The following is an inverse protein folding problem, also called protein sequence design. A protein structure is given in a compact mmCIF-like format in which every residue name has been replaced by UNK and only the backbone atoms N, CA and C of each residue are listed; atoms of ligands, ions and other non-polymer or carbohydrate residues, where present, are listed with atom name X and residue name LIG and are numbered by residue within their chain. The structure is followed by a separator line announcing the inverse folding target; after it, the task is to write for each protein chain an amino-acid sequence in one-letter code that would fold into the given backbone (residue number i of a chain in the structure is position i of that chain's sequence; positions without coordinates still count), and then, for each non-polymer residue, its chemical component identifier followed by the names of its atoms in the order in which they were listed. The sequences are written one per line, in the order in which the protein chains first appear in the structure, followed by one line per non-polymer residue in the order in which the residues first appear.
data_IF_114313729995
#
_entry.id   IF_114313729995
#
_cell.length_a   1.000
_cell.length_b   1.000
_cell.length_c   1.000
_cell.angle_alpha   90.00
_cell.angle_beta   90.00
_cell.angle_gamma   90.00
#
_symmetry.space_group_name_H-M   'P 1'
#
loop_
_entity.id
_entity.type
_entity.pdbx_description
1 polymer ?
#
# COMPACT_ATOMS: atom_id res chain seq x y z
N UNK A 1 0.88 -14.40 6.81
CA UNK A 1 0.37 -13.63 7.57
C UNK A 1 -0.73 -13.86 8.05
N UNK A 2 -0.89 -15.03 8.65
CA UNK A 2 -1.95 -15.54 9.15
C UNK A 2 -2.44 -16.68 9.98
N UNK A 3 -0.87 -16.98 10.36
CA UNK A 3 -1.11 -18.66 11.22
C UNK A 3 -1.57 -18.32 12.85
N UNK A 4 -1.42 -17.29 13.34
CA UNK A 4 -1.28 -16.47 15.26
C UNK A 4 -2.31 -15.74 15.42
N UNK A 5 -3.47 -15.70 14.36
CA UNK A 5 -4.88 -14.63 14.52
C UNK A 5 -6.13 -14.78 15.28
N UNK A 6 -6.36 -14.75 16.31
CA UNK A 6 -8.09 -15.30 16.88
C UNK A 6 -8.90 -14.22 15.81
N UNK A 7 -9.85 -14.65 15.24
CA UNK A 7 -11.20 -13.79 14.62
C UNK A 7 -12.14 -14.08 15.70
N UNK A 8 -12.16 -12.64 16.13
CA UNK A 8 -13.23 -12.04 17.33
C UNK A 8 -14.74 -11.45 16.08
N UNK A 9 -14.34 -11.13 15.11
CA UNK A 9 -15.96 -10.59 14.29
C UNK A 9 -15.59 -10.98 12.85
N UNK A 10 -16.72 -10.96 11.88
CA UNK A 10 -16.33 -10.95 11.35
C UNK A 10 -17.49 -9.85 10.01
N UNK A 11 -17.55 -9.02 9.24
CA UNK A 11 -18.22 -8.33 9.04
C UNK A 11 -18.71 -8.45 7.35
N UNK A 12 -19.61 -8.57 6.70
CA UNK A 12 -19.50 -8.63 5.71
C UNK A 12 -21.02 -7.55 4.97
N UNK A 13 -19.89 -6.83 4.26
CA UNK A 13 -21.10 -5.30 3.79
C UNK A 13 -21.41 -5.73 2.59
N UNK A 14 -23.00 -5.53 2.04
CA UNK A 14 -23.46 -5.50 0.77
C UNK A 14 -23.69 -4.46 0.34
N UNK A 15 -23.39 -4.33 -1.14
CA UNK A 15 -23.58 -3.28 -1.94
C UNK A 15 -22.74 -1.57 -2.28
N UNK A 16 -21.23 -2.56 -2.02
CA UNK A 16 -20.33 -1.66 -2.18
C UNK A 16 -20.76 -0.83 -4.08
N UNK A 17 -20.60 0.39 -4.09
CA UNK A 17 -20.57 0.63 -5.12
C UNK A 17 -19.13 0.35 -5.94
N UNK A 18 -19.48 -0.44 -7.32
CA UNK A 18 -18.87 -1.15 -8.11
C UNK A 18 -18.82 -0.44 -9.25
N UNK A 19 -18.72 0.68 -9.20
CA UNK A 19 -18.19 1.82 -10.07
C UNK A 19 -16.59 2.19 -11.45
N UNK A 20 -17.05 3.18 -11.98
CA UNK A 20 -15.77 2.91 -12.49
C UNK A 20 -14.22 3.49 -11.76
N UNK A 21 -14.95 3.87 -10.68
CA UNK A 21 -13.96 4.37 -9.16
C UNK A 21 -13.89 3.10 -8.17
N UNK A 22 -12.29 2.70 -8.06
CA UNK A 22 -12.44 1.79 -7.02
C UNK A 22 -13.22 2.18 -5.46
N UNK A 23 -13.93 1.55 -4.87
CA UNK A 23 -14.33 1.83 -3.63
C UNK A 23 -13.58 2.26 -2.57
N UNK A 24 -13.83 3.54 -1.77
CA UNK A 24 -12.99 3.99 -0.66
C UNK A 24 -13.62 3.50 0.70
N UNK A 25 -12.90 2.68 1.71
CA UNK A 25 -13.26 2.52 2.70
C UNK A 25 -12.31 3.15 3.85
N UNK A 26 -13.14 3.59 4.80
CA UNK A 26 -12.44 4.51 6.12
C UNK A 26 -12.84 3.22 7.03
N UNK A 27 -12.10 3.01 8.27
CA UNK A 27 -11.68 2.35 9.08
C UNK A 27 -11.77 2.87 10.39
N UNK A 28 -12.20 2.89 10.99
CA UNK A 28 -11.82 3.36 12.38
C UNK A 28 -12.08 2.12 13.52
N UNK A 29 -11.52 2.41 14.68
CA UNK A 29 -11.51 1.27 15.65
C UNK A 29 -11.85 2.31 17.40
N UNK A 30 -12.46 1.86 17.60
CA UNK A 30 -12.56 2.66 19.30
C UNK A 30 -12.52 1.33 20.21
N UNK A 31 -11.25 1.53 21.34
CA UNK A 31 -10.83 0.72 22.37
C UNK A 31 -11.87 0.88 23.47
N UNK A 32 -13.20 0.71 24.20
CA UNK A 32 -13.74 1.18 25.38
C UNK A 32 -13.82 0.02 26.13
N UNK A 33 -13.09 -0.51 27.25
CA UNK A 33 -12.85 -2.09 27.96
C UNK A 33 -14.34 -1.78 28.29
N UNK A 34 -15.22 -3.07 28.53
CA UNK A 34 -14.96 -4.12 28.10
C UNK A 34 -15.19 -4.28 26.61
N UNK A 35 -15.43 -2.92 25.47
CA UNK A 35 -16.21 -3.42 24.04
C UNK A 35 -14.71 -3.04 23.30
N UNK A 36 -15.07 -3.19 22.33
CA UNK A 36 -14.25 -2.62 21.35
C UNK A 36 -15.99 -2.63 19.81
N UNK A 37 -15.35 -1.57 19.32
CA UNK A 37 -16.38 -0.86 18.85
C UNK A 37 -15.33 -0.65 17.11
N UNK A 38 -16.05 -1.27 16.30
CA UNK A 38 -15.35 -1.07 14.28
C UNK A 38 -16.75 -0.17 13.78
N UNK A 39 -16.65 0.75 13.20
CA UNK A 39 -17.12 1.61 12.56
C UNK A 39 -16.43 1.94 11.10
N UNK A 40 -17.37 1.54 9.97
CA UNK A 40 -16.52 1.43 9.17
C UNK A 40 -17.44 2.41 7.40
N UNK A 41 -17.03 3.34 7.29
CA UNK A 41 -17.77 4.06 6.58
C UNK A 41 -17.13 3.93 5.16
N UNK A 42 -18.18 3.97 3.83
CA UNK A 42 -17.83 3.81 2.61
C UNK A 42 -17.69 5.64 1.97
N UNK A 43 -16.94 6.07 1.56
CA UNK A 43 -16.69 7.29 1.41
C UNK A 43 -17.28 7.72 -0.02
N UNK A 44 -17.64 6.66 -0.60
CA UNK A 44 -17.98 7.00 -2.18
C UNK A 44 -19.69 6.85 -1.85
N UNK A 45 -20.37 6.24 -1.13
CA UNK A 45 -22.00 6.20 -0.92
C UNK A 45 -22.28 7.21 -0.12
N UNK A 46 -21.42 7.53 0.92
CA UNK A 46 -21.34 8.28 2.37
C UNK A 46 -22.09 6.88 3.73
N UNK A 47 -22.16 5.88 2.99
CA UNK A 47 -22.94 4.56 3.77
C UNK A 47 -22.28 4.47 4.80
N UNK A 48 -22.75 4.08 5.97
CA UNK A 48 -21.85 3.56 7.18
C UNK A 48 -22.09 1.75 8.15
N UNK A 49 -21.71 1.16 8.38
CA UNK A 49 -21.41 0.15 9.14
C UNK A 49 -20.38 0.01 10.17
N UNK A 50 -21.55 -0.25 11.44
CA UNK A 50 -21.14 -0.57 13.14
C UNK A 50 -20.96 -2.03 13.77
N UNK A 51 -20.63 -2.04 14.15
CA UNK A 51 -20.62 -3.28 15.09
C UNK A 51 -19.30 -2.86 15.96
N UNK A 52 -20.42 -3.41 17.22
CA UNK A 52 -19.66 -3.56 18.64
C UNK A 52 -19.55 -5.04 19.12
N UNK A 53 -18.35 -5.17 19.50
CA UNK A 53 -18.02 -6.62 20.58
C UNK A 53 -17.92 -6.49 21.61
N UNK A 54 -18.60 -7.27 22.62
CA UNK A 54 -18.02 -7.42 24.00
C UNK A 54 -17.96 -8.20 24.19
N UNK A 55 -16.42 -8.10 25.01
CA UNK A 55 -16.18 -9.07 26.08
C UNK A 55 -16.49 -10.44 26.47
N UNK A 56 -17.69 -10.92 25.99
CA UNK A 56 -18.70 -11.83 27.05
C UNK A 56 -18.00 -13.40 25.98
N UNK A 57 -17.94 -13.71 24.53
CA UNK A 57 -17.91 -14.88 24.02
C UNK A 57 -16.50 -14.90 23.34
N UNK A 58 -15.65 -15.85 23.31
CA UNK A 58 -14.82 -16.18 22.63
C UNK A 58 -13.24 -15.15 23.13
N UNK A 59 -13.28 -14.96 24.30
CA UNK A 59 -12.11 -15.03 25.39
C UNK A 59 -11.33 -15.87 25.21
N UNK A 60 -9.97 -15.98 24.89
CA UNK A 60 -8.63 -16.51 25.08
C UNK A 60 -8.63 -16.35 26.61
N UNK A 61 -8.57 -18.02 27.12
CA UNK A 61 -7.56 -17.85 28.54
C UNK A 61 -6.80 -17.48 28.71
N UNK A 62 -6.12 -17.22 29.86
CA UNK A 62 -4.57 -16.33 30.09
C UNK A 62 -3.60 -17.53 28.61
N UNK A 63 -3.43 -18.75 29.51
CA UNK A 63 -2.75 -19.79 29.12
C UNK A 63 -2.34 -19.55 27.39
N UNK A 64 -4.09 -19.56 26.80
CA UNK A 64 -3.82 -19.69 25.22
C UNK A 64 -3.07 -18.01 24.86
N UNK A 65 -3.17 -17.07 25.80
CA UNK A 65 -2.65 -15.79 25.31
C UNK A 65 -1.67 -15.68 25.53
N UNK A 66 -0.86 -16.59 26.58
CA UNK A 66 0.96 -16.56 26.68
C UNK A 66 1.49 -17.56 26.02
N UNK A 67 0.55 -18.77 25.23
CA UNK A 67 0.94 -19.11 24.21
C UNK A 67 1.22 -18.81 22.65
N UNK A 68 -0.09 -17.70 22.22
CA UNK A 68 -0.20 -17.01 21.13
C UNK A 68 1.02 -15.72 21.17
N UNK A 69 1.56 -15.48 22.40
CA UNK A 69 2.66 -14.50 22.44
C UNK A 69 3.99 -15.25 22.25
N UNK A 70 4.10 -16.26 22.89
CA UNK A 70 5.44 -17.30 22.86
C UNK A 70 5.28 -17.60 21.20
N UNK A 71 4.39 -18.01 20.87
CA UNK A 71 4.15 -18.05 19.00
C UNK A 71 4.52 -17.27 18.10
N UNK A 72 4.17 -15.90 18.87
CA UNK A 72 4.29 -15.02 18.15
C UNK A 72 5.69 -14.42 18.12
N UNK A 73 6.69 -14.46 18.86
CA UNK A 73 7.83 -14.29 19.19
C UNK A 73 8.69 -15.49 18.61
N UNK A 74 8.19 -16.40 18.45
CA UNK A 74 8.92 -17.65 17.79
C UNK A 74 9.00 -17.31 16.21
N UNK A 75 7.96 -17.42 15.78
CA UNK A 75 7.50 -17.10 14.05
C UNK A 75 7.69 -15.09 13.43
N UNK A 76 8.12 -14.32 14.47
CA UNK A 76 8.38 -13.08 14.03
C UNK A 76 9.25 -12.95 13.06
N UNK A 77 10.86 -13.79 12.98
CA UNK A 77 11.40 -13.63 11.91
C UNK A 77 10.63 -14.36 10.50
N UNK A 78 10.17 -15.51 10.76
CA UNK A 78 9.53 -15.83 9.49
C UNK A 78 8.39 -15.06 8.62
N UNK A 79 7.84 -14.71 9.88
CA UNK A 79 6.37 -13.36 9.10
C UNK A 79 7.27 -12.40 9.31
N UNK A 80 8.12 -11.67 9.59
CA UNK A 80 9.11 -10.39 8.77
C UNK A 80 9.45 -10.80 6.97
N UNK A 81 10.08 -11.76 6.83
CA UNK A 81 10.51 -12.37 5.92
C UNK A 81 9.50 -12.53 4.83
N UNK A 82 8.71 -12.98 5.45
CA UNK A 82 7.10 -13.05 4.62
C UNK A 82 6.72 -11.51 4.26
N UNK A 83 6.48 -10.82 5.43
CA UNK A 83 6.10 -9.45 4.82
C UNK A 83 6.88 -9.03 3.79
N UNK A 84 8.05 -9.37 3.94
CA UNK A 84 9.03 -8.01 3.34
C UNK A 84 8.80 -8.62 1.61
N UNK A 85 8.68 -10.02 1.42
CA UNK A 85 8.56 -10.36 0.07
C UNK A 85 7.08 -10.30 -0.38
N UNK A 86 5.97 -9.91 0.66
CA UNK A 86 4.56 -9.58 0.17
C UNK A 86 4.32 -8.09 -0.40
N UNK A 87 5.05 -7.30 0.72
CA UNK A 87 5.46 -5.39 0.56
C UNK A 87 5.97 -5.68 -0.84
N UNK A 88 7.06 -6.28 -0.77
CA UNK A 88 8.17 -6.15 -2.55
C UNK A 88 7.13 -6.52 -3.72
N UNK A 89 6.35 -7.95 -3.35
CA UNK A 89 5.53 -8.25 -4.48
C UNK A 89 4.35 -7.17 -4.56
N UNK A 90 4.20 -6.45 -3.69
CA UNK A 90 2.80 -5.84 -3.90
C UNK A 90 3.58 -4.35 -4.33
N UNK A 91 4.64 -4.20 -4.27
CA UNK A 91 5.48 -2.62 -4.77
C UNK A 91 5.31 -2.44 -5.99
N UNK A 92 5.96 -4.19 -6.67
CA UNK A 92 6.16 -3.92 -7.81
C UNK A 92 5.04 -4.15 -8.78
N UNK A 93 4.03 -4.87 -8.43
CA UNK A 93 2.90 -4.92 -8.94
C UNK A 93 2.18 -3.69 -9.13
N UNK A 94 1.89 -2.88 -8.16
CA UNK A 94 1.44 -1.44 -7.88
C UNK A 94 2.21 -0.24 -8.63
N UNK A 95 3.92 -0.61 -8.81
CA UNK A 95 4.17 0.11 -9.76
C UNK A 95 4.21 -0.09 -11.23
N UNK A 96 3.93 -1.52 -11.62
CA UNK A 96 4.04 -1.89 -13.08
C UNK A 96 2.52 -1.43 -13.60
N UNK A 97 1.84 -1.61 -12.78
CA UNK A 97 0.28 -0.99 -13.30
C UNK A 97 0.20 0.20 -13.23
N UNK A 98 0.52 1.11 -12.14
CA UNK A 98 0.74 2.65 -12.67
C UNK A 98 1.23 2.69 -13.51
N UNK A 99 2.73 2.28 -13.90
CA UNK A 99 3.35 2.81 -15.45
C UNK A 99 2.74 2.06 -16.75
N UNK A 100 1.93 1.21 -16.62
CA UNK A 100 1.41 0.61 -17.26
C UNK A 100 -0.05 1.84 -18.05
N UNK A 101 -0.75 2.06 -16.89
CA UNK A 101 -1.37 3.29 -16.90
C UNK A 101 -0.89 4.29 -17.57
N UNK A 102 0.11 4.50 -17.53
CA UNK A 102 1.16 6.06 -17.77
C UNK A 102 1.24 6.56 -18.91
N UNK A 103 2.12 5.12 -19.15
CA UNK A 103 2.35 5.18 -20.84
C UNK A 103 1.62 4.59 -22.09
N UNK A 104 0.07 4.20 -21.32
CA UNK A 104 -1.00 4.41 -22.39
C UNK A 104 -1.70 5.83 -22.57
N UNK A 105 -0.98 6.11 -21.40
CA UNK A 105 -1.96 7.21 -21.52
C UNK A 105 -1.53 8.89 -22.78
N UNK A 106 -2.34 9.05 -23.52
CA UNK A 106 -2.31 10.01 -24.89
C UNK A 106 -1.34 11.26 -25.05
N UNK A 107 -1.31 11.55 -23.29
CA UNK A 107 -0.31 12.73 -23.17
C UNK A 107 0.84 12.69 -22.72
N UNK A 108 0.97 11.26 -22.46
CA UNK A 108 2.42 10.71 -21.69
C UNK A 108 2.53 9.97 -22.88
N UNK A 109 2.34 9.02 -23.66
CA UNK A 109 3.27 8.79 -25.02
C UNK A 109 3.07 9.22 -26.04
N UNK A 110 2.75 10.94 -26.28
CA UNK A 110 3.09 11.71 -27.17
C UNK A 110 4.56 12.54 -27.13
N UNK A 111 4.66 12.37 -25.69
CA UNK A 111 5.92 12.54 -25.15
C UNK A 111 7.16 11.66 -25.50
N UNK A 112 6.67 10.56 -25.87
CA UNK A 112 7.42 9.50 -25.68
C UNK A 112 8.17 9.06 -27.09
N UNK A 113 9.47 8.44 -27.55
CA UNK A 113 9.91 7.79 -28.57
C UNK A 113 9.43 6.44 -28.10
N UNK A 114 8.98 6.26 -29.75
CA UNK A 114 7.85 4.66 -30.14
C UNK A 114 9.40 4.03 -29.42
N UNK A 115 10.79 3.61 -29.51
CA UNK A 115 11.26 2.82 -28.66
C UNK A 115 11.39 2.87 -27.41
N UNK A 116 11.23 4.18 -26.77
CA UNK A 116 11.05 4.45 -25.25
C UNK A 116 9.97 3.30 -24.60
N UNK A 117 8.66 3.69 -25.84
CA UNK A 117 7.42 3.18 -25.33
C UNK A 117 7.68 1.54 -25.26
N UNK A 118 7.94 1.24 -26.36
CA UNK A 118 8.13 -0.54 -26.26
C UNK A 118 9.32 -0.93 -25.68
N UNK A 119 10.40 0.04 -25.07
CA UNK A 119 10.94 -0.79 -24.03
C UNK A 119 10.16 -0.86 -22.42
N UNK A 120 9.41 -0.20 -22.16
CA UNK A 120 8.70 0.14 -21.07
C UNK A 120 7.42 -0.63 -21.21
N UNK A 121 7.16 -1.23 -22.46
CA UNK A 121 5.90 -2.18 -22.61
C UNK A 121 6.08 -3.25 -22.20
N UNK A 122 7.39 -3.71 -23.08
CA UNK A 122 7.93 -4.96 -22.84
C UNK A 122 8.97 -5.43 -20.95
N UNK A 123 8.90 -4.13 -20.42
CA UNK A 123 9.52 -4.41 -18.84
C UNK A 123 8.27 -4.74 -18.68
N UNK A 124 7.22 -3.85 -18.67
CA UNK A 124 5.86 -4.00 -17.72
C UNK A 124 5.40 -5.42 -17.78
N UNK A 125 5.52 -5.77 -19.09
CA UNK A 125 4.72 -7.32 -19.33
C UNK A 125 5.97 -8.33 -18.47
N UNK A 126 7.19 -7.92 -18.73
CA UNK A 126 8.18 -9.01 -17.95
C UNK A 126 7.72 -9.11 -16.55
N UNK A 127 7.37 -7.97 -16.22
CA UNK A 127 7.41 -7.57 -14.34
C UNK A 127 6.24 -8.47 -14.22
N UNK A 128 5.04 -8.37 -15.01
CA UNK A 128 3.68 -8.67 -15.25
C UNK A 128 3.93 -10.44 -14.77
N UNK A 129 4.45 -11.05 -16.08
CA UNK A 129 4.61 -12.32 -16.03
C UNK A 129 5.42 -13.19 -14.67
N UNK A 130 6.03 -12.34 -14.20
CA UNK A 130 7.15 -13.01 -13.34
C UNK A 130 6.16 -12.60 -11.64
N UNK A 131 5.59 -11.85 -11.64
CA UNK A 131 4.70 -11.39 -10.64
C UNK A 131 3.47 -12.84 -11.04
N UNK A 132 3.60 -13.33 -11.92
CA UNK A 132 2.11 -14.19 -12.04
C UNK A 132 2.91 -15.91 -12.46
N UNK A 133 3.93 -15.94 -12.86
CA UNK A 133 4.90 -17.19 -12.61
C UNK A 133 5.36 -17.54 -11.88
N UNK A 134 6.01 -16.22 -10.73
CA UNK A 134 6.96 -16.89 -9.91
C UNK A 134 6.79 -16.33 -8.28
N UNK A 135 5.15 -17.01 -7.88
CA UNK A 135 4.72 -16.26 -6.71
C UNK A 135 5.45 -16.75 -5.28
N UNK A 136 6.42 -17.62 -5.68
CA UNK A 136 7.50 -18.02 -4.86
C UNK A 136 8.68 -17.04 -4.63
N UNK A 137 8.87 -16.36 -5.49
CA UNK A 137 10.59 -15.74 -5.36
C UNK A 137 10.88 -15.12 -4.14
N UNK A 138 11.79 -14.90 -4.35
CA UNK A 138 12.56 -14.48 -2.83
C UNK A 138 12.16 -12.82 -2.82
N UNK A 139 12.06 -12.27 -1.85
CA UNK A 139 12.02 -10.35 -1.82
C UNK A 139 13.15 -10.06 -2.60
N UNK A 140 14.38 -10.18 -2.27
CA UNK A 140 15.52 -9.66 -3.28
C UNK A 140 15.04 -10.26 -4.93
N UNK A 141 14.62 -10.85 -5.62
CA UNK A 141 14.24 -10.98 -7.16
C UNK A 141 13.49 -9.99 -7.34
N UNK A 142 11.71 -10.31 -6.26
CA UNK A 142 10.84 -8.58 -6.47
C UNK A 142 11.88 -7.00 -6.43
N UNK A 143 12.97 -7.12 -5.59
CA UNK A 143 13.60 -6.08 -5.62
C UNK A 143 14.32 -5.11 -6.89
N UNK A 144 14.93 -6.63 -7.29
CA UNK A 144 15.70 -6.43 -8.73
C UNK A 144 14.69 -6.29 -9.88
N UNK A 145 13.61 -7.39 -10.20
CA UNK A 145 12.78 -6.73 -11.34
C UNK A 145 12.40 -5.43 -11.02
N UNK A 146 12.00 -4.64 -9.89
CA UNK A 146 11.25 -3.47 -9.42
C UNK A 146 12.76 -2.41 -9.98
N UNK A 147 14.09 -2.91 -10.06
CA UNK A 147 15.07 -1.78 -10.04
C UNK A 147 14.97 -2.19 -11.86
N UNK A 148 14.86 -3.05 -12.40
CA UNK A 148 14.68 -3.05 -13.98
C UNK A 148 13.54 -2.30 -14.55
N UNK A 149 12.63 -2.30 -13.57
CA UNK A 149 11.47 -2.02 -14.20
C UNK A 149 11.69 -0.19 -14.22
N UNK A 150 12.38 0.19 -13.38
CA UNK A 150 12.34 1.73 -12.82
C UNK A 150 13.78 2.07 -13.81
N UNK A 151 14.69 1.68 -14.32
CA UNK A 151 15.54 2.13 -15.20
C UNK A 151 15.09 2.66 -16.35
N UNK A 152 14.18 2.04 -17.37
CA UNK A 152 13.78 2.41 -18.41
C UNK A 152 12.30 3.46 -18.01
N UNK A 153 11.99 3.30 -16.47
CA UNK A 153 10.76 4.68 -16.29
C UNK A 153 11.29 5.58 -15.50
N UNK A 154 12.48 5.74 -15.07
CA UNK A 154 12.87 6.96 -14.34
C UNK A 154 13.14 8.16 -15.21
N UNK A 155 14.15 8.12 -16.30
CA UNK A 155 14.27 8.96 -17.62
C UNK A 155 13.00 9.51 -18.24
N UNK A 156 12.17 8.94 -17.91
CA UNK A 156 10.63 8.95 -18.84
C UNK A 156 9.62 10.18 -17.42
N UNK A 157 10.09 9.56 -16.26
CA UNK A 157 9.29 10.32 -14.84
C UNK A 157 10.06 11.49 -15.10
N UNK A 158 11.42 12.11 -15.11
CA UNK A 158 12.51 12.89 -15.18
C UNK A 158 11.96 13.80 -16.41
N UNK A 159 12.08 13.25 -17.85
CA UNK A 159 11.36 14.23 -18.94
C UNK A 159 10.21 14.78 -18.54
N UNK A 160 8.79 13.94 -18.02
CA UNK A 160 7.59 14.63 -17.74
C UNK A 160 7.26 15.15 -16.66
N UNK A 161 7.99 15.84 -15.76
CA UNK A 161 8.41 16.64 -14.49
C UNK A 161 9.05 17.52 -15.19
N UNK A 162 9.69 17.59 -15.91
CA UNK A 162 10.69 18.39 -16.98
C UNK A 162 9.88 19.17 -17.87
N UNK A 163 8.69 18.13 -18.61
CA UNK A 163 7.78 18.68 -19.45
C UNK A 163 6.58 19.71 -18.76
N UNK A 164 6.04 19.70 -17.72
CA UNK A 164 5.38 19.78 -16.31
C UNK A 164 6.35 21.37 -15.81
N UNK A 165 7.25 21.05 -16.15
CA UNK A 165 8.07 22.82 -15.59
C UNK A 165 7.70 23.96 -16.27
N UNK A 166 6.53 24.01 -16.50
CA UNK A 166 5.77 25.33 -17.23
C UNK A 166 4.95 26.28 -16.51
N UNK A 167 4.57 25.55 -14.79
CA UNK A 167 3.73 26.42 -13.94
C UNK A 167 4.23 26.34 -12.50
N UNK A 168 5.06 26.17 -12.12
CA UNK A 168 5.40 26.12 -10.56
C UNK A 168 6.85 27.03 -10.33
N UNK A 169 6.68 28.25 -11.23
CA UNK A 169 7.58 29.61 -10.42
C UNK A 169 7.34 29.45 -9.19
N UNK A 170 8.76 29.53 -8.29
CA UNK A 170 9.40 30.65 -7.76
C UNK A 170 8.75 30.85 -6.07
N UNK A 171 9.38 30.02 -5.00
CA UNK A 171 8.89 30.47 -4.08
C UNK A 171 10.30 29.78 -2.97
N UNK A 172 11.54 29.86 -3.50
CA UNK A 172 12.73 29.67 -2.55
C UNK A 172 13.35 31.19 -2.38
N UNK A 173 13.02 31.84 -1.70
CA UNK A 173 14.30 32.93 -0.78
C UNK A 173 13.56 33.72 0.16
N UNK A 174 13.86 33.67 1.42
CA UNK A 174 13.85 34.71 2.49
C UNK A 174 14.03 33.65 3.47
N UNK A 175 15.72 34.34 4.40
CA UNK A 175 15.82 33.98 5.48
C UNK A 175 15.41 34.58 6.34
N UNK A 176 15.23 33.96 7.60
CA UNK A 176 14.75 34.96 9.01
C UNK A 176 15.16 33.65 9.91
N UNK A 177 15.55 34.43 11.08
CA UNK A 177 16.30 33.51 12.37
C UNK A 177 15.26 32.78 12.94
N UNK A 178 15.13 31.33 13.29
CA UNK A 178 14.11 31.06 14.25
C UNK A 178 14.24 31.31 15.46
N UNK A 179 12.97 31.70 16.50
CA UNK A 179 12.90 32.12 17.48
C UNK A 179 13.07 30.87 18.55
N UNK A 180 13.56 31.08 19.47
CA UNK A 180 14.39 30.40 20.68
C UNK A 180 13.09 29.29 21.37
N UNK A 181 13.11 27.92 21.54
CA UNK A 181 12.80 27.04 22.57
C UNK A 181 12.87 27.45 23.84
N UNK A 182 11.49 27.95 24.66
CA UNK A 182 12.17 27.78 25.80
C UNK A 182 11.33 26.62 26.58
N UNK A 183 11.76 26.12 27.75
CA UNK A 183 11.19 25.06 28.36
C UNK A 183 10.31 25.79 29.50
N UNK A 184 9.37 25.09 29.98
CA UNK A 184 9.08 25.82 31.29
C UNK A 184 8.22 24.23 31.91
N UNK A 185 9.17 24.15 33.10
CA UNK A 185 8.64 23.31 34.37
C UNK A 185 7.02 23.48 34.77
#
# INVERSE_FOLDING_TARGET
MARHHHTIANLQWKGLAMGLASPTLDLAIGLALPTLDLDMVDKTTEQNNNITITNDKGKLSNEEIEKMVQEAEKYKSEDEEHKKKFEAKNALENYAYNMRNRVTDEKIASNLSADDKTKIEDAIEQAIQRLDGNQLAEADEFEEKMKELESPCNPIITKMYQGEGGEMGGGMDDGGPGPKIEEVD
#
